data_IF_141658683319
#
_entry.id   IF_141658683319
#
_cell.length_a   1.000
_cell.length_b   1.000
_cell.length_c   1.000
_cell.angle_alpha   90.00
_cell.angle_beta   90.00
_cell.angle_gamma   90.00
#
_symmetry.space_group_name_H-M   'P 1'
#
loop_
_entity.id
_entity.type
_entity.pdbx_description
1 polymer ?
#
# COMPACT_ATOMS: atom_id res chain seq x y z
N UNK A 1 -20.85 4.47 -21.25
CA UNK A 1 -21.61 5.26 -20.24
C UNK A 1 -23.07 5.69 -20.63
N UNK A 2 -24.14 5.39 -19.76
CA UNK A 2 -25.37 5.39 -20.06
C UNK A 2 -25.52 4.09 -20.89
N UNK A 3 -24.85 2.78 -20.92
CA UNK A 3 -24.92 1.63 -21.77
C UNK A 3 -24.28 1.90 -23.07
N UNK A 4 -24.17 3.09 -23.72
CA UNK A 4 -23.25 3.47 -24.54
C UNK A 4 -21.49 3.26 -24.64
N UNK A 5 -21.43 2.38 -25.45
CA UNK A 5 -20.01 1.92 -26.04
C UNK A 5 -19.94 3.31 -26.34
N UNK A 6 -18.34 3.92 -25.81
CA UNK A 6 -17.88 5.03 -26.24
C UNK A 6 -16.35 4.84 -26.70
N UNK A 7 -15.58 3.78 -26.07
CA UNK A 7 -14.35 3.27 -26.29
C UNK A 7 -14.07 1.94 -26.02
N UNK A 8 -13.72 1.29 -26.80
CA UNK A 8 -12.94 -0.20 -26.19
C UNK A 8 -11.78 -0.51 -25.05
N UNK A 9 -11.87 -0.98 -23.89
CA UNK A 9 -10.67 -1.01 -23.32
C UNK A 9 -9.37 -1.65 -24.30
N UNK A 10 -8.36 -0.61 -24.09
CA UNK A 10 -7.24 -1.43 -25.09
C UNK A 10 -5.92 -1.95 -23.69
N UNK A 11 -5.34 -0.30 -23.35
CA UNK A 11 -4.77 -1.44 -22.23
C UNK A 11 -4.93 -0.75 -20.69
N UNK A 12 -5.27 -2.11 -19.74
CA UNK A 12 -5.52 -1.86 -18.88
C UNK A 12 -4.28 -1.74 -17.57
N UNK A 13 -4.19 -1.14 -16.43
CA UNK A 13 -3.04 -1.37 -15.49
C UNK A 13 -3.59 -1.30 -14.01
N UNK A 14 -2.85 -2.16 -13.22
CA UNK A 14 -2.95 -2.31 -11.63
C UNK A 14 -2.11 -2.02 -10.77
N UNK A 15 -2.23 -1.08 -9.77
CA UNK A 15 -1.39 -1.11 -8.94
C UNK A 15 -0.78 -2.69 -8.39
N UNK A 16 0.80 -3.21 -7.92
CA UNK A 16 1.16 -4.23 -7.34
C UNK A 16 1.94 -4.18 -6.60
N UNK A 17 2.03 -4.86 -5.78
CA UNK A 17 3.27 -4.87 -4.43
C UNK A 17 4.17 -6.13 -5.04
N UNK A 18 4.83 -5.82 -5.49
CA UNK A 18 6.57 -6.02 -5.58
C UNK A 18 7.63 -5.74 -4.35
N UNK A 19 7.59 -7.58 -3.84
CA UNK A 19 8.89 -7.36 -3.12
C UNK A 19 9.85 -8.46 -3.24
N UNK A 20 10.87 -8.06 -2.31
CA UNK A 20 11.98 -9.00 -1.84
C UNK A 20 11.86 -10.37 -1.57
N UNK A 21 11.46 -11.11 -2.02
CA UNK A 21 11.13 -12.24 -1.50
C UNK A 21 12.69 -13.44 -0.62
N UNK A 22 13.75 -13.10 -1.32
CA UNK A 22 14.76 -13.30 -0.68
C UNK A 22 15.02 -13.12 0.94
N UNK A 23 14.20 -11.81 1.01
CA UNK A 23 14.52 -11.25 2.35
C UNK A 23 13.34 -11.27 3.34
N UNK A 24 12.37 -11.97 2.65
CA UNK A 24 11.68 -12.27 3.33
C UNK A 24 11.74 -14.37 4.04
N UNK A 25 12.77 -14.87 3.22
CA UNK A 25 13.21 -16.07 3.59
C UNK A 25 14.34 -16.61 4.53
N UNK A 26 14.90 -14.92 4.93
CA UNK A 26 16.30 -14.92 5.37
C UNK A 26 15.78 -14.94 6.66
N UNK A 27 16.52 -15.79 7.51
CA UNK A 27 15.90 -16.54 9.05
C UNK A 27 16.18 -16.14 10.08
N UNK A 28 17.31 -14.81 9.82
CA UNK A 28 17.47 -13.73 10.67
C UNK A 28 16.92 -12.83 10.70
N UNK A 29 16.28 -12.00 9.42
CA UNK A 29 15.27 -11.13 9.74
C UNK A 29 14.14 -12.00 10.20
N UNK A 30 13.66 -12.80 9.86
CA UNK A 30 12.37 -13.44 10.00
C UNK A 30 12.48 -13.26 12.17
N UNK A 31 13.69 -13.66 12.43
CA UNK A 31 13.82 -13.53 13.78
C UNK A 31 13.65 -12.37 14.90
N UNK A 32 14.58 -11.78 13.85
CA UNK A 32 14.82 -10.01 14.82
C UNK A 32 13.53 -9.44 13.94
N UNK A 33 12.36 -9.58 13.24
CA UNK A 33 11.11 -9.23 13.35
C UNK A 33 9.67 -9.10 13.99
N UNK A 34 10.29 -11.23 14.29
CA UNK A 34 9.55 -11.35 15.34
C UNK A 34 9.57 -11.29 16.89
N UNK A 35 11.31 -10.71 17.07
CA UNK A 35 11.87 -10.60 18.42
C UNK A 35 10.90 -9.24 18.70
N UNK A 36 11.09 -8.34 17.71
CA UNK A 36 10.26 -6.84 17.54
C UNK A 36 8.63 -6.96 17.83
N UNK A 37 8.34 -7.29 16.80
CA UNK A 37 7.01 -7.42 16.62
C UNK A 37 6.22 -8.17 17.28
N UNK A 38 6.43 -9.41 17.53
CA UNK A 38 5.54 -10.78 18.01
C UNK A 38 5.02 -11.61 16.85
N UNK A 39 5.09 -10.89 15.84
CA UNK A 39 4.47 -11.38 14.56
C UNK A 39 5.43 -12.14 13.63
N UNK A 40 4.85 -13.11 12.93
CA UNK A 40 6.07 -13.99 12.34
C UNK A 40 6.31 -12.83 10.71
N UNK A 41 7.45 -12.54 10.25
CA UNK A 41 7.35 -11.84 8.78
C UNK A 41 7.07 -12.62 7.59
N UNK A 42 6.03 -12.15 7.26
CA UNK A 42 5.55 -12.60 5.76
C UNK A 42 5.19 -11.68 4.96
N UNK A 43 4.88 -12.14 3.78
CA UNK A 43 4.26 -10.73 3.04
C UNK A 43 3.13 -10.02 2.93
N UNK A 44 3.03 -9.04 3.26
CA UNK A 44 1.78 -8.20 4.14
C UNK A 44 0.45 -8.60 2.72
N UNK A 45 -0.52 -8.84 3.84
CA UNK A 45 -1.73 -8.96 2.64
C UNK A 45 -2.83 -7.78 3.21
N UNK A 46 -2.51 -6.97 4.31
CA UNK A 46 -3.10 -5.96 4.93
C UNK A 46 -2.35 -4.40 4.91
N UNK A 47 -2.96 -3.44 4.57
CA UNK A 47 -2.01 -2.24 4.74
C UNK A 47 -1.45 -1.95 5.89
N UNK A 48 -1.94 -2.57 7.55
CA UNK A 48 -1.58 -2.70 8.52
C UNK A 48 -0.11 -3.43 8.39
N UNK A 49 -0.16 -4.52 8.07
CA UNK A 49 1.38 -5.53 7.96
C UNK A 49 1.86 -5.10 6.95
N UNK A 50 1.75 -4.53 5.77
CA UNK A 50 2.60 -3.34 4.99
C UNK A 50 3.37 -2.30 6.00
N UNK A 51 2.37 -1.70 6.48
CA UNK A 51 3.26 -0.22 6.99
C UNK A 51 4.17 -1.16 8.31
N UNK A 52 3.72 -1.70 8.85
CA UNK A 52 4.40 -2.67 9.95
C UNK A 52 5.85 -3.39 9.13
N UNK A 53 5.74 -4.00 8.05
CA UNK A 53 7.00 -4.85 7.62
C UNK A 53 7.87 -3.24 6.99
N UNK A 54 7.22 -2.34 6.41
CA UNK A 54 8.42 -1.11 5.70
C UNK A 54 8.73 -0.52 6.93
N UNK A 55 8.46 -0.21 8.12
CA UNK A 55 8.91 0.61 8.92
C UNK A 55 10.15 -0.27 9.63
N UNK A 56 9.77 -1.66 9.70
CA UNK A 56 11.20 -2.46 10.01
C UNK A 56 12.30 -2.98 9.26
N UNK A 57 11.88 -2.53 8.11
CA UNK A 57 13.15 -2.52 7.29
C UNK A 57 13.50 -1.10 7.29
N UNK A 58 13.03 0.09 7.02
CA UNK A 58 12.97 1.44 6.79
C UNK A 58 13.89 1.79 8.45
N UNK A 59 14.21 1.07 9.36
CA UNK A 59 14.90 1.33 10.45
C UNK A 59 16.36 0.55 10.44
N UNK A 60 16.11 -0.59 9.74
CA UNK A 60 17.07 -1.51 9.35
C UNK A 60 18.10 -0.39 8.13
N UNK A 61 17.41 0.11 7.41
CA UNK A 61 18.50 0.35 6.35
C UNK A 61 19.76 1.10 6.30
N UNK A 62 20.39 0.33 5.60
CA UNK A 62 21.88 0.87 5.57
C UNK A 62 22.06 1.25 4.35
N UNK A 63 22.42 2.49 3.94
CA UNK A 63 22.94 3.02 2.43
C UNK A 63 24.00 2.00 2.14
N UNK A 64 23.66 1.74 1.12
CA UNK A 64 24.54 0.73 -0.10
C UNK A 64 24.69 -0.50 0.13
N UNK A 65 23.71 -0.88 1.23
CA UNK A 65 23.37 -2.10 1.69
C UNK A 65 22.54 -2.67 0.86
N UNK A 66 22.47 -3.95 -0.17
CA UNK A 66 21.22 -4.70 -0.55
C UNK A 66 20.85 -5.47 -0.10
N UNK A 67 20.85 -5.72 1.09
CA UNK A 67 20.36 -6.52 2.10
C UNK A 67 19.51 -5.83 3.64
N UNK A 68 19.81 -4.59 3.25
CA UNK A 68 19.66 -3.61 4.31
C UNK A 68 19.00 -2.56 3.74
N UNK A 69 17.43 -2.73 2.44
CA UNK A 69 17.21 -1.73 1.81
C UNK A 69 16.32 -1.31 2.70
N UNK A 70 15.71 0.06 1.51
CA UNK A 70 14.69 0.63 1.99
C UNK A 70 13.39 0.13 2.66
N UNK A 71 12.86 0.44 3.21
CA UNK A 71 11.21 -0.34 3.38
C UNK A 71 10.04 -0.64 2.23
N UNK A 72 9.97 0.71 1.42
CA UNK A 72 9.29 0.69 0.63
C UNK A 72 9.80 1.94 -0.48
N UNK A 73 9.16 2.18 -1.62
CA UNK A 73 9.97 2.83 -2.53
C UNK A 73 8.19 3.29 -3.35
N UNK A 74 7.62 4.64 -3.34
CA UNK A 74 6.53 4.59 -3.82
C UNK A 74 6.55 6.01 -4.87
N UNK A 75 5.59 5.99 -6.18
CA UNK A 75 6.25 7.01 -7.45
C UNK A 75 4.94 8.33 -7.02
N UNK A 76 5.37 8.73 -6.22
CA UNK A 76 4.43 10.24 -5.56
C UNK A 76 4.62 11.68 -6.75
N UNK A 77 5.25 11.58 -7.97
CA UNK A 77 5.67 12.17 -8.78
C UNK A 77 4.36 13.18 -9.53
N UNK A 78 3.40 12.89 -8.94
CA UNK A 78 1.70 13.81 -9.03
C UNK A 78 0.62 13.78 -8.52
N UNK A 79 0.20 14.90 -8.42
CA UNK A 79 -1.33 14.62 -7.74
C UNK A 79 -2.28 13.40 -7.50
N UNK A 80 -2.29 12.94 -9.05
CA UNK A 80 -3.20 11.52 -9.81
C UNK A 80 -2.06 10.17 -8.74
N UNK A 81 -1.74 10.60 -9.12
CA UNK A 81 -0.59 8.93 -8.58
C UNK A 81 -0.52 8.70 -6.89
N UNK A 82 -0.44 10.27 -6.28
CA UNK A 82 -0.90 10.50 -4.60
C UNK A 82 -2.18 9.89 -4.31
N UNK A 83 -3.11 10.52 -5.04
CA UNK A 83 -4.87 10.02 -5.01
C UNK A 83 -5.01 8.54 -5.59
N UNK A 84 -4.67 7.92 -6.45
CA UNK A 84 -4.89 6.75 -7.09
C UNK A 84 -3.76 5.61 -5.37
N UNK A 85 -2.76 6.16 -5.30
CA UNK A 85 -2.37 5.31 -3.93
C UNK A 85 -3.12 5.36 -2.59
N UNK A 86 -3.64 6.21 -2.19
CA UNK A 86 -4.73 6.96 -1.25
C UNK A 86 -6.38 6.40 -1.92
N UNK A 87 -6.59 5.86 -2.81
CA UNK A 87 -8.08 5.67 -2.76
C UNK A 87 -7.75 3.98 -2.65
N UNK A 88 -6.53 3.07 -2.85
CA UNK A 88 -6.75 2.10 -2.69
C UNK A 88 -6.54 1.47 -1.00
N UNK A 89 -5.90 2.27 -0.14
CA UNK A 89 -6.08 2.23 1.10
C UNK A 89 -7.66 2.59 1.48
N UNK A 90 -8.06 4.03 0.74
CA UNK A 90 -9.66 3.87 1.05
C UNK A 90 -10.58 2.79 0.70
N UNK A 91 -10.67 2.16 -0.60
CA UNK A 91 -10.95 1.07 -0.85
C UNK A 91 -11.02 -0.11 -0.26
N UNK A 92 -9.82 -0.48 0.63
CA UNK A 92 -9.29 -1.55 1.53
C UNK A 92 -10.42 -1.72 2.66
N UNK A 93 -10.63 -0.15 3.08
CA UNK A 93 -11.56 -0.28 4.00
C UNK A 93 -12.66 -0.27 3.81
N UNK A 94 -13.38 -0.35 2.50
CA UNK A 94 -14.92 -0.52 2.34
C UNK A 94 -15.00 0.39 1.81
N UNK A 95 -14.22 2.37 1.61
CA UNK A 95 -14.58 3.09 1.38
C UNK A 95 -15.51 3.27 -0.19
N UNK A 96 -15.49 3.67 -0.59
CA UNK A 96 -15.96 3.94 -2.10
C UNK A 96 -15.78 5.39 -2.77
N UNK A 97 -15.61 5.97 -4.23
CA UNK A 97 -15.55 7.11 -4.36
C UNK A 97 -17.22 7.67 -5.03
N UNK A 98 -17.55 6.28 -5.78
CA UNK A 98 -18.56 6.64 -6.21
C UNK A 98 -19.49 5.92 -5.38
N UNK A 99 -20.42 6.58 -5.49
CA UNK A 99 -21.70 5.94 -4.54
C UNK A 99 -22.44 5.73 -5.29
N UNK A 100 -24.12 4.92 -4.89
CA UNK A 100 -25.46 4.89 -5.95
C UNK A 100 -25.86 6.08 -6.09
N UNK A 101 -25.57 7.22 -5.44
CA UNK A 101 -25.98 8.39 -6.18
C UNK A 101 -25.40 9.11 -7.08
N UNK A 102 -24.21 8.21 -8.32
CA UNK A 102 -23.28 8.56 -8.79
C UNK A 102 -22.61 9.96 -8.55
N UNK A 103 -22.35 10.59 -7.32
CA UNK A 103 -21.51 11.94 -7.12
C UNK A 103 -20.10 10.95 -6.40
N UNK A 104 -19.25 11.76 -6.98
CA UNK A 104 -18.03 11.43 -6.45
C UNK A 104 -17.69 12.24 -5.04
N UNK A 105 -17.74 11.36 -3.85
CA UNK A 105 -17.46 11.61 -2.41
C UNK A 105 -16.31 11.02 -1.99
N UNK A 106 -15.66 11.90 -1.01
CA UNK A 106 -15.08 10.43 0.16
C UNK A 106 -15.96 10.56 1.46
N UNK A 107 -16.16 9.29 1.87
CA UNK A 107 -17.24 9.19 3.25
C UNK A 107 -16.23 9.58 4.11
N UNK A 108 -16.98 10.52 4.87
CA UNK A 108 -16.04 10.77 6.36
C UNK A 108 -17.50 9.78 7.22
N UNK A 109 -16.49 9.36 8.48
CA UNK A 109 -14.82 10.29 9.05
C UNK A 109 -14.10 8.86 8.28
N UNK A 110 -14.40 7.79 7.94
CA UNK A 110 -13.54 7.35 7.32
C UNK A 110 -12.64 7.83 6.13
N UNK A 111 -12.67 8.28 5.50
CA UNK A 111 -11.62 9.23 4.83
C UNK A 111 -10.48 9.80 5.45
N UNK A 112 -10.95 10.31 6.69
CA UNK A 112 -9.51 11.16 7.73
C UNK A 112 -9.13 9.93 7.99
N UNK A 113 -9.64 9.29 8.87
CA UNK A 113 -9.29 8.11 9.39
C UNK A 113 -8.06 7.71 8.41
N UNK A 114 -8.39 6.89 7.33
CA UNK A 114 -7.43 6.72 6.23
C UNK A 114 -6.34 7.38 6.00
N UNK A 115 -6.58 8.58 5.68
CA UNK A 115 -5.99 9.77 5.15
C UNK A 115 -4.87 10.14 6.57
N UNK A 116 -5.01 9.44 7.81
CA UNK A 116 -4.26 9.51 9.54
C UNK A 116 -3.20 8.50 9.21
N UNK A 117 -3.78 7.44 8.84
CA UNK A 117 -3.45 6.12 8.56
C UNK A 117 -1.73 6.25 7.54
N UNK A 118 -2.19 7.00 6.65
CA UNK A 118 -1.93 7.08 5.16
C UNK A 118 -0.16 7.92 5.60
N UNK A 119 -0.55 8.94 6.58
CA UNK A 119 0.57 9.66 7.08
C UNK A 119 1.87 9.16 7.88
N UNK A 120 0.84 8.28 8.55
CA UNK A 120 1.73 8.15 9.59
C UNK A 120 3.32 7.26 9.23
#
# INVERSE_FOLDING_TARGET
VNDVAYAMPFDASAQLLFYRKDLFEDTILKRMYYEKTGNELTVPTTFEEYDNVTQFFTELHQAGQAHCPMGASTTLGSAGLIATEYLLRYYAKGGRLIGSDNIPRLAMPLAAEVLADYLH
#
